data_IF_068021619412
#
_entry.id   IF_068021619412
#
_cell.length_a   1.000
_cell.length_b   1.000
_cell.length_c   1.000
_cell.angle_alpha   90.00
_cell.angle_beta   90.00
_cell.angle_gamma   90.00
#
_symmetry.space_group_name_H-M   'P 1'
#
loop_
_entity.id
_entity.type
_entity.pdbx_description
1 polymer ?
2 branched ?
3 non-polymer ?
4 non-polymer ?
5 water ?
#
# COMPACT_ATOMS: atom_id res chain seq x y z
N UNK A 1 15.63 -7.24 -0.43
CA UNK A 1 14.51 -6.76 0.42
C UNK A 1 14.67 -5.26 0.65
N UNK A 2 13.60 -4.61 1.08
CA UNK A 2 13.63 -3.18 1.36
C UNK A 2 13.40 -2.96 2.86
N UNK A 3 14.20 -2.09 3.46
CA UNK A 3 14.11 -1.84 4.89
C UNK A 3 13.83 -0.38 5.23
N UNK A 4 13.31 -0.13 6.43
CA UNK A 4 13.00 1.22 6.90
C UNK A 4 13.00 1.34 8.41
N UNK A 5 13.68 2.35 8.91
CA UNK A 5 13.75 2.60 10.34
C UNK A 5 13.16 3.97 10.68
N UNK A 6 12.18 3.98 11.57
CA UNK A 6 11.55 5.23 11.99
C UNK A 6 12.45 6.05 12.92
N UNK A 7 13.54 5.46 13.41
CA UNK A 7 14.47 6.16 14.30
C UNK A 7 15.19 7.27 13.56
N UNK A 8 14.72 8.50 13.76
CA UNK A 8 15.32 9.63 13.08
C UNK A 8 15.00 9.48 11.61
N UNK A 9 13.70 9.40 11.31
CA UNK A 9 13.20 9.25 9.95
C UNK A 9 12.52 10.54 9.50
N UNK A 10 13.35 11.44 8.99
CA UNK A 10 12.87 12.72 8.51
C UNK A 10 12.21 12.47 7.15
N UNK A 11 11.49 13.47 6.62
CA UNK A 11 10.81 13.35 5.31
C UNK A 11 11.67 12.80 4.18
N UNK A 12 12.98 13.00 4.25
CA UNK A 12 13.87 12.53 3.20
C UNK A 12 14.07 11.01 3.21
N UNK A 13 14.49 10.46 4.35
CA UNK A 13 14.72 9.01 4.51
C UNK A 13 13.50 8.20 4.08
N UNK A 14 12.34 8.66 4.50
CA UNK A 14 11.10 8.01 4.15
C UNK A 14 10.99 8.05 2.63
N UNK A 15 11.11 9.23 2.05
CA UNK A 15 11.05 9.38 0.60
C UNK A 15 11.94 8.39 -0.11
N UNK A 16 13.13 8.16 0.44
CA UNK A 16 14.09 7.22 -0.12
C UNK A 16 13.61 5.77 -0.02
N UNK A 17 13.03 5.40 1.13
CA UNK A 17 12.50 4.05 1.33
C UNK A 17 11.36 3.78 0.33
N UNK A 18 10.48 4.75 0.15
CA UNK A 18 9.37 4.62 -0.79
C UNK A 18 9.89 4.46 -2.20
N UNK A 19 11.04 5.04 -2.49
CA UNK A 19 11.62 4.92 -3.82
C UNK A 19 12.10 3.48 -3.99
N UNK A 20 12.76 2.96 -2.96
CA UNK A 20 13.27 1.59 -2.92
C UNK A 20 12.13 0.61 -3.09
N UNK A 21 11.02 0.86 -2.41
CA UNK A 21 9.88 -0.03 -2.50
C UNK A 21 9.42 -0.06 -3.95
N UNK A 22 9.25 1.10 -4.56
CA UNK A 22 8.83 1.18 -5.96
C UNK A 22 9.78 0.42 -6.86
N UNK A 23 11.08 0.60 -6.66
CA UNK A 23 12.09 -0.06 -7.50
C UNK A 23 12.20 -1.55 -7.27
N UNK A 24 11.56 -2.05 -6.21
CA UNK A 24 11.60 -3.47 -5.88
C UNK A 24 10.54 -4.23 -6.64
N UNK A 25 9.47 -3.55 -7.03
CA UNK A 25 8.41 -4.18 -7.76
C UNK A 25 8.80 -4.28 -9.21
N UNK A 26 9.06 -5.51 -9.70
CA UNK A 26 9.46 -5.76 -11.08
C UNK A 26 8.33 -5.49 -12.07
N UNK A 27 8.72 -5.18 -13.30
CA UNK A 27 7.82 -4.92 -14.41
C UNK A 27 8.61 -5.10 -15.69
N UNK A 28 7.90 -5.24 -16.80
CA UNK A 28 8.55 -5.44 -18.09
C UNK A 28 8.13 -4.28 -18.99
N UNK A 29 6.84 -4.01 -18.97
CA UNK A 29 6.22 -2.99 -19.78
C UNK A 29 5.96 -1.67 -19.06
N UNK A 30 5.73 -0.63 -19.85
CA UNK A 30 5.43 0.70 -19.33
C UNK A 30 4.28 1.26 -20.15
N UNK A 31 3.24 1.69 -19.46
CA UNK A 31 2.10 2.27 -20.14
C UNK A 31 2.18 3.75 -19.81
N UNK A 32 2.58 4.54 -20.82
CA UNK A 32 2.74 5.99 -20.74
C UNK A 32 3.74 6.42 -19.67
N UNK A 33 4.89 5.74 -19.65
CA UNK A 33 5.95 6.00 -18.69
C UNK A 33 5.71 5.46 -17.29
N UNK A 34 4.47 5.06 -16.99
CA UNK A 34 4.12 4.49 -15.69
C UNK A 34 4.34 2.97 -15.75
N UNK A 35 5.20 2.43 -14.88
CA UNK A 35 5.50 1.00 -14.83
C UNK A 35 4.23 0.16 -14.75
N UNK A 36 4.08 -0.77 -15.68
CA UNK A 36 2.92 -1.65 -15.67
C UNK A 36 3.36 -2.90 -14.90
N UNK A 37 2.65 -3.23 -13.82
CA UNK A 37 3.00 -4.41 -13.00
C UNK A 37 2.67 -5.74 -13.69
N UNK A 38 3.54 -6.72 -13.50
CA UNK A 38 3.36 -8.03 -14.10
C UNK A 38 2.01 -8.65 -13.77
N UNK A 39 1.43 -9.43 -14.70
CA UNK A 39 0.13 -10.06 -14.47
C UNK A 39 0.20 -11.24 -13.48
N UNK A 40 1.40 -11.77 -13.22
CA UNK A 40 1.57 -12.87 -12.27
C UNK A 40 3.05 -13.19 -12.08
N UNK A 41 3.35 -13.94 -11.01
CA UNK A 41 4.70 -14.39 -10.70
C UNK A 41 4.48 -15.63 -9.84
N UNK A 42 5.24 -16.68 -10.06
CA UNK A 42 5.05 -17.91 -9.31
C UNK A 42 6.18 -18.21 -8.35
N UNK A 43 5.82 -18.72 -7.18
CA UNK A 43 6.79 -19.08 -6.17
C UNK A 43 7.17 -17.92 -5.27
N UNK A 44 8.25 -18.11 -4.53
CA UNK A 44 8.76 -17.10 -3.61
C UNK A 44 8.97 -15.76 -4.30
N UNK A 45 9.33 -15.81 -5.58
CA UNK A 45 9.55 -14.59 -6.34
C UNK A 45 8.37 -13.61 -6.35
N UNK A 46 7.18 -14.10 -6.03
CA UNK A 46 6.01 -13.25 -6.03
C UNK A 46 5.91 -12.38 -4.78
N UNK A 47 6.82 -12.56 -3.83
CA UNK A 47 6.73 -11.77 -2.60
C UNK A 47 7.95 -10.93 -2.19
N UNK A 48 7.63 -9.71 -1.76
CA UNK A 48 8.59 -8.72 -1.30
C UNK A 48 8.53 -8.61 0.23
N UNK A 49 9.68 -8.68 0.87
CA UNK A 49 9.76 -8.60 2.33
C UNK A 49 10.28 -7.25 2.84
N UNK A 50 9.42 -6.51 3.53
CA UNK A 50 9.76 -5.21 4.11
C UNK A 50 10.19 -5.35 5.57
N UNK A 51 11.31 -4.73 5.92
CA UNK A 51 11.75 -4.80 7.29
C UNK A 51 11.59 -3.43 7.89
N UNK A 52 10.51 -3.25 8.63
CA UNK A 52 10.22 -1.98 9.29
C UNK A 52 10.71 -2.05 10.75
N UNK A 53 11.41 -1.02 11.19
CA UNK A 53 11.93 -0.95 12.56
C UNK A 53 11.32 0.30 13.18
N UNK A 54 10.88 0.21 14.43
CA UNK A 54 10.29 1.37 15.09
C UNK A 54 11.35 2.21 15.76
N UNK A 55 10.97 3.37 16.28
CA UNK A 55 11.89 4.29 16.96
C UNK A 55 12.78 3.60 17.97
N UNK A 56 12.27 2.52 18.53
CA UNK A 56 13.00 1.74 19.53
C UNK A 56 13.73 0.51 18.99
N UNK A 57 13.69 0.32 17.68
CA UNK A 57 14.40 -0.81 17.09
C UNK A 57 13.61 -2.08 16.85
N UNK A 58 12.45 -2.21 17.49
CA UNK A 58 11.60 -3.40 17.32
C UNK A 58 11.21 -3.52 15.85
N UNK A 59 11.20 -4.72 15.32
CA UNK A 59 10.90 -4.89 13.92
C UNK A 59 9.79 -5.88 13.66
N UNK A 60 9.39 -5.99 12.40
CA UNK A 60 8.37 -6.90 11.90
C UNK A 60 8.67 -7.03 10.41
N UNK A 61 8.40 -8.20 9.83
CA UNK A 61 8.63 -8.38 8.42
C UNK A 61 7.28 -8.52 7.73
N UNK A 62 6.96 -7.60 6.83
CA UNK A 62 5.71 -7.64 6.09
C UNK A 62 5.98 -8.25 4.72
N UNK A 63 5.04 -9.06 4.23
CA UNK A 63 5.17 -9.71 2.95
C UNK A 63 4.27 -8.99 1.99
N UNK A 64 4.78 -8.67 0.81
CA UNK A 64 4.00 -7.96 -0.20
C UNK A 64 3.89 -8.79 -1.46
N UNK A 65 2.79 -8.62 -2.16
CA UNK A 65 2.53 -9.32 -3.41
C UNK A 65 2.95 -8.33 -4.50
N UNK A 66 4.09 -8.59 -5.15
CA UNK A 66 4.64 -7.71 -6.21
C UNK A 66 3.85 -7.49 -7.50
N UNK A 67 2.69 -8.13 -7.64
CA UNK A 67 1.85 -7.97 -8.83
C UNK A 67 0.72 -6.97 -8.55
N UNK A 68 0.61 -6.55 -7.30
CA UNK A 68 -0.43 -5.60 -6.90
C UNK A 68 -0.10 -4.84 -5.63
N UNK A 69 1.09 -5.09 -5.08
CA UNK A 69 1.59 -4.46 -3.87
C UNK A 69 0.64 -4.56 -2.63
N UNK A 70 0.00 -5.73 -2.49
CA UNK A 70 -0.92 -6.03 -1.39
C UNK A 70 -0.18 -6.64 -0.22
N UNK A 71 -0.58 -6.26 1.00
CA UNK A 71 0.03 -6.78 2.22
C UNK A 71 -0.52 -8.19 2.41
N UNK A 72 0.35 -9.19 2.50
CA UNK A 72 -0.08 -10.59 2.69
C UNK A 72 -0.11 -11.03 4.15
N UNK A 73 0.93 -10.68 4.88
CA UNK A 73 1.00 -11.02 6.29
C UNK A 73 2.27 -10.44 6.85
N UNK A 74 2.59 -10.73 8.10
CA UNK A 74 3.80 -10.22 8.70
C UNK A 74 4.34 -11.16 9.74
N UNK A 75 5.59 -10.92 10.13
CA UNK A 75 6.30 -11.72 11.13
C UNK A 75 6.78 -10.86 12.30
N UNK A 76 6.21 -11.12 13.47
CA UNK A 76 6.55 -10.44 14.71
C UNK A 76 7.05 -11.58 15.60
N UNK A 77 8.10 -11.36 16.38
CA UNK A 77 8.69 -12.39 17.25
C UNK A 77 9.03 -13.67 16.48
N UNK A 78 8.26 -14.74 16.66
CA UNK A 78 8.47 -16.01 15.96
C UNK A 78 7.11 -16.44 15.43
N UNK A 79 6.21 -15.48 15.32
CA UNK A 79 4.85 -15.71 14.86
C UNK A 79 4.63 -15.00 13.55
N UNK A 80 3.80 -15.57 12.70
CA UNK A 80 3.49 -14.96 11.43
C UNK A 80 1.98 -14.87 11.44
N UNK A 81 1.45 -13.77 10.92
CA UNK A 81 0.01 -13.59 10.89
C UNK A 81 -0.31 -13.33 9.44
N UNK A 82 -1.34 -13.99 8.94
CA UNK A 82 -1.74 -13.86 7.55
C UNK A 82 -3.19 -13.46 7.52
N UNK A 83 -3.59 -12.69 6.52
CA UNK A 83 -4.99 -12.30 6.42
C UNK A 83 -5.77 -13.58 6.13
N UNK A 84 -7.07 -13.53 6.31
CA UNK A 84 -7.88 -14.70 6.04
C UNK A 84 -8.33 -14.65 4.59
N UNK A 85 -7.45 -15.06 3.68
CA UNK A 85 -7.77 -15.04 2.26
C UNK A 85 -6.80 -15.93 1.48
N UNK A 86 -7.27 -16.52 0.35
CA UNK A 86 -6.57 -17.42 -0.58
C UNK A 86 -5.14 -17.04 -0.93
N UNK A 87 -4.96 -15.82 -1.45
CA UNK A 87 -3.63 -15.36 -1.82
C UNK A 87 -2.70 -15.36 -0.61
N UNK A 88 -3.20 -14.93 0.54
CA UNK A 88 -2.39 -14.90 1.76
C UNK A 88 -2.06 -16.33 2.10
N UNK A 89 -3.07 -17.20 2.05
CA UNK A 89 -2.89 -18.61 2.35
C UNK A 89 -1.87 -19.24 1.42
N UNK A 90 -1.84 -18.80 0.17
CA UNK A 90 -0.86 -19.30 -0.77
C UNK A 90 0.51 -18.75 -0.38
N UNK A 91 0.55 -17.48 -0.03
CA UNK A 91 1.78 -16.81 0.38
C UNK A 91 2.50 -17.51 1.52
N UNK A 92 1.73 -17.97 2.52
CA UNK A 92 2.30 -18.63 3.68
C UNK A 92 3.18 -19.80 3.31
N UNK A 93 2.87 -20.46 2.19
CA UNK A 93 3.62 -21.61 1.70
C UNK A 93 5.06 -21.27 1.34
N UNK A 94 5.34 -19.98 1.13
CA UNK A 94 6.67 -19.50 0.75
C UNK A 94 7.33 -18.55 1.77
N UNK A 95 6.53 -17.73 2.44
CA UNK A 95 7.12 -16.80 3.39
C UNK A 95 6.90 -17.18 4.86
N UNK A 96 7.80 -16.68 5.71
CA UNK A 96 7.77 -16.90 7.16
C UNK A 96 7.64 -18.38 7.47
N UNK A 97 8.53 -19.17 6.88
CA UNK A 97 8.49 -20.62 7.07
C UNK A 97 9.16 -21.12 8.35
N UNK A 98 10.16 -20.40 8.83
CA UNK A 98 10.82 -20.80 10.08
C UNK A 98 10.16 -20.10 11.26
N UNK A 99 8.90 -19.73 11.08
CA UNK A 99 8.10 -19.08 12.11
C UNK A 99 7.56 -20.24 12.94
N UNK A 100 7.63 -20.12 14.26
CA UNK A 100 7.16 -21.17 15.14
C UNK A 100 5.68 -21.40 14.95
N UNK A 101 4.88 -20.35 15.08
CA UNK A 101 3.45 -20.50 14.89
C UNK A 101 2.91 -19.55 13.87
N UNK A 102 1.88 -20.00 13.16
CA UNK A 102 1.26 -19.18 12.14
C UNK A 102 -0.15 -18.92 12.57
N UNK A 103 -0.54 -17.65 12.57
CA UNK A 103 -1.88 -17.25 12.96
C UNK A 103 -2.59 -16.61 11.78
N UNK A 104 -3.86 -16.90 11.65
CA UNK A 104 -4.67 -16.36 10.59
C UNK A 104 -5.65 -15.39 11.23
N UNK A 105 -5.47 -14.11 10.91
CA UNK A 105 -6.32 -13.07 11.44
C UNK A 105 -7.73 -13.38 10.97
N UNK A 106 -8.73 -13.14 11.82
CA UNK A 106 -10.12 -13.42 11.49
C UNK A 106 -10.72 -12.54 10.39
N UNK A 107 -9.90 -11.76 9.67
CA UNK A 107 -10.41 -10.88 8.60
C UNK A 107 -9.62 -10.88 7.31
N UNK A 108 -10.22 -10.32 6.27
CA UNK A 108 -9.59 -10.22 4.97
C UNK A 108 -8.78 -8.94 4.84
N UNK A 109 -7.89 -8.91 3.85
CA UNK A 109 -7.03 -7.77 3.64
C UNK A 109 -7.54 -6.57 2.86
N UNK A 110 -8.84 -6.47 2.60
CA UNK A 110 -9.30 -5.31 1.87
C UNK A 110 -9.78 -4.24 2.84
N UNK A 111 -9.73 -2.98 2.42
CA UNK A 111 -10.12 -1.85 3.24
C UNK A 111 -11.42 -1.97 3.98
N UNK A 112 -12.49 -2.31 3.28
CA UNK A 112 -13.80 -2.41 3.93
C UNK A 112 -13.85 -3.30 5.17
N UNK A 113 -13.43 -4.55 5.03
CA UNK A 113 -13.43 -5.47 6.16
C UNK A 113 -12.51 -4.98 7.30
N UNK A 114 -11.32 -4.49 6.94
CA UNK A 114 -10.38 -3.97 7.93
C UNK A 114 -11.01 -2.86 8.77
N UNK A 115 -11.88 -2.07 8.15
CA UNK A 115 -12.54 -0.98 8.84
C UNK A 115 -13.61 -1.50 9.78
N UNK A 116 -14.37 -2.49 9.32
CA UNK A 116 -15.42 -3.10 10.13
C UNK A 116 -14.79 -3.66 11.41
N UNK A 117 -13.73 -4.43 11.23
CA UNK A 117 -13.02 -5.05 12.33
C UNK A 117 -12.43 -4.06 13.35
N UNK A 118 -11.77 -3.00 12.87
CA UNK A 118 -11.15 -2.01 13.76
C UNK A 118 -12.18 -1.08 14.40
N UNK A 119 -13.33 -0.94 13.77
CA UNK A 119 -14.36 -0.09 14.32
C UNK A 119 -14.33 1.37 13.93
N UNK A 120 -13.45 1.76 13.00
CA UNK A 120 -13.37 3.17 12.54
C UNK A 120 -12.98 3.30 11.07
N UNK A 121 -13.67 4.20 10.34
CA UNK A 121 -13.34 4.38 8.92
C UNK A 121 -11.98 5.08 8.77
N UNK A 122 -11.27 4.80 7.68
CA UNK A 122 -9.95 5.37 7.40
C UNK A 122 -9.93 6.88 7.58
N UNK A 123 -11.08 7.51 7.34
CA UNK A 123 -11.21 8.95 7.47
C UNK A 123 -10.92 9.45 8.89
N UNK A 124 -11.16 8.59 9.88
CA UNK A 124 -10.98 8.94 11.28
C UNK A 124 -9.70 8.41 11.90
N UNK A 125 -8.80 7.89 11.08
CA UNK A 125 -7.56 7.34 11.60
C UNK A 125 -6.32 8.14 11.17
N UNK A 126 -5.66 8.81 12.13
CA UNK A 126 -4.48 9.60 11.79
C UNK A 126 -3.33 8.72 11.32
N UNK A 127 -2.79 9.06 10.15
CA UNK A 127 -1.66 8.33 9.57
C UNK A 127 -0.45 9.26 9.60
N UNK A 128 0.73 8.70 9.39
CA UNK A 128 1.94 9.50 9.39
C UNK A 128 3.08 8.63 9.86
N UNK A 129 4.26 9.21 10.00
CA UNK A 129 5.38 8.44 10.49
C UNK A 129 5.20 8.07 11.97
N UNK A 130 4.67 8.99 12.80
CA UNK A 130 4.49 8.61 14.21
C UNK A 130 3.50 7.45 14.35
N UNK A 131 2.39 7.53 13.61
CA UNK A 131 1.38 6.48 13.66
C UNK A 131 1.94 5.19 13.10
N UNK A 132 2.86 5.29 12.14
CA UNK A 132 3.49 4.10 11.54
C UNK A 132 4.33 3.46 12.64
N UNK A 133 4.99 4.29 13.43
CA UNK A 133 5.80 3.82 14.54
C UNK A 133 4.87 3.14 15.57
N UNK A 134 3.68 3.70 15.77
CA UNK A 134 2.72 3.11 16.69
C UNK A 134 2.32 1.73 16.13
N UNK A 135 1.89 1.72 14.86
CA UNK A 135 1.47 0.50 14.16
C UNK A 135 2.51 -0.60 14.23
N UNK A 136 3.76 -0.29 13.99
CA UNK A 136 4.77 -1.33 14.09
C UNK A 136 4.72 -1.92 15.48
N UNK A 137 4.58 -1.07 16.50
CA UNK A 137 4.52 -1.50 17.91
C UNK A 137 3.26 -2.30 18.26
N UNK A 138 2.09 -1.83 17.84
CA UNK A 138 0.83 -2.51 18.09
C UNK A 138 0.82 -3.94 17.53
N UNK A 139 1.49 -4.15 16.39
CA UNK A 139 1.56 -5.44 15.73
C UNK A 139 2.46 -6.46 16.43
N UNK A 140 3.34 -5.96 17.30
CA UNK A 140 4.25 -6.82 18.04
C UNK A 140 3.56 -7.68 19.09
N UNK A 141 2.45 -7.19 19.62
CA UNK A 141 1.70 -7.95 20.62
C UNK A 141 0.28 -8.09 20.11
N UNK A 142 -0.01 -9.30 19.65
CA UNK A 142 -1.30 -9.68 19.08
C UNK A 142 -2.56 -9.12 19.72
N UNK A 143 -3.48 -8.68 18.86
CA UNK A 143 -4.77 -8.11 19.25
C UNK A 143 -5.48 -7.80 17.94
N UNK A 144 -6.35 -8.70 17.49
CA UNK A 144 -7.05 -8.53 16.21
C UNK A 144 -7.69 -7.18 15.89
N UNK A 145 -8.36 -6.56 16.85
CA UNK A 145 -8.99 -5.26 16.61
C UNK A 145 -7.97 -4.13 16.69
N UNK A 146 -6.89 -4.36 17.43
CA UNK A 146 -5.82 -3.39 17.54
C UNK A 146 -5.01 -3.44 16.24
N UNK A 147 -4.87 -4.65 15.68
CA UNK A 147 -4.15 -4.90 14.45
C UNK A 147 -4.91 -4.39 13.22
N UNK A 148 -6.21 -4.62 13.18
CA UNK A 148 -7.01 -4.14 12.05
C UNK A 148 -6.76 -2.66 11.87
N UNK A 149 -6.65 -1.93 12.98
CA UNK A 149 -6.40 -0.50 12.92
C UNK A 149 -4.97 -0.20 12.52
N UNK A 150 -4.00 -0.91 13.11
CA UNK A 150 -2.60 -0.70 12.81
C UNK A 150 -2.26 -1.10 11.37
N UNK A 151 -3.11 -1.92 10.76
CA UNK A 151 -2.91 -2.37 9.39
C UNK A 151 -3.45 -1.34 8.42
N UNK A 152 -4.47 -0.59 8.83
CA UNK A 152 -5.03 0.46 7.97
C UNK A 152 -3.98 1.55 7.80
N UNK A 153 -3.16 1.73 8.83
CA UNK A 153 -2.09 2.72 8.85
C UNK A 153 -0.86 2.22 8.10
N UNK A 154 -0.49 0.98 8.35
CA UNK A 154 0.66 0.36 7.70
C UNK A 154 0.49 0.28 6.20
N UNK A 155 -0.71 -0.07 5.75
CA UNK A 155 -0.99 -0.19 4.33
C UNK A 155 -0.94 1.16 3.62
N UNK A 156 -1.50 2.18 4.24
CA UNK A 156 -1.52 3.52 3.66
C UNK A 156 -0.18 4.26 3.64
N UNK A 157 0.69 4.00 4.62
CA UNK A 157 1.99 4.65 4.68
C UNK A 157 3.12 3.93 3.92
N UNK A 158 2.81 2.82 3.26
CA UNK A 158 3.79 2.07 2.48
C UNK A 158 3.20 1.70 1.10
N UNK A 159 2.24 0.80 1.08
CA UNK A 159 1.62 0.39 -0.17
C UNK A 159 1.09 1.59 -0.95
N UNK A 160 0.10 2.27 -0.40
CA UNK A 160 -0.52 3.44 -1.05
C UNK A 160 0.45 4.57 -1.33
N UNK A 161 1.48 4.68 -0.50
CA UNK A 161 2.47 5.73 -0.67
C UNK A 161 3.20 5.45 -1.97
N UNK A 162 3.68 4.23 -2.12
CA UNK A 162 4.39 3.82 -3.31
C UNK A 162 3.54 3.97 -4.59
N UNK A 163 2.25 3.71 -4.49
CA UNK A 163 1.37 3.82 -5.63
C UNK A 163 1.15 5.23 -6.12
N UNK A 164 0.95 6.17 -5.21
CA UNK A 164 0.69 7.56 -5.59
C UNK A 164 1.66 8.53 -4.98
N UNK A 165 2.37 9.25 -5.86
CA UNK A 165 3.34 10.25 -5.46
C UNK A 165 2.70 11.20 -4.48
N UNK A 166 1.43 11.54 -4.73
CA UNK A 166 0.71 12.45 -3.87
C UNK A 166 0.67 11.96 -2.44
N UNK A 167 0.30 10.69 -2.25
CA UNK A 167 0.17 10.10 -0.92
C UNK A 167 1.53 9.99 -0.21
N UNK A 168 2.63 9.97 -0.96
CA UNK A 168 3.97 9.92 -0.38
C UNK A 168 4.30 11.29 0.27
N UNK A 169 3.69 12.35 -0.29
CA UNK A 169 3.90 13.70 0.21
C UNK A 169 3.06 13.89 1.45
N UNK A 170 1.81 13.44 1.39
CA UNK A 170 0.91 13.54 2.53
C UNK A 170 1.55 12.96 3.79
N UNK A 171 2.29 11.88 3.63
CA UNK A 171 2.96 11.25 4.76
C UNK A 171 4.20 12.02 5.19
N UNK A 172 5.01 12.48 4.24
CA UNK A 172 6.23 13.23 4.58
C UNK A 172 5.94 14.51 5.36
N UNK A 173 4.77 15.11 5.12
CA UNK A 173 4.34 16.31 5.84
C UNK A 173 3.98 15.91 7.27
N UNK A 174 3.29 14.78 7.41
CA UNK A 174 2.88 14.25 8.69
C UNK A 174 4.01 13.46 9.31
N UNK A 175 5.25 13.81 9.01
CA UNK A 175 6.41 13.09 9.53
C UNK A 175 6.70 13.29 11.00
N UNK A 176 6.08 14.30 11.60
CA UNK A 176 6.31 14.57 13.01
C UNK A 176 4.98 14.80 13.69
N UNK A 177 3.91 14.70 12.93
CA UNK A 177 2.55 14.91 13.42
C UNK A 177 1.56 14.15 12.53
N UNK A 178 0.73 13.32 13.16
CA UNK A 178 -0.26 12.53 12.43
C UNK A 178 -1.46 13.40 12.12
N UNK A 179 -2.33 12.89 11.26
CA UNK A 179 -3.56 13.58 10.90
C UNK A 179 -4.32 12.69 9.95
N UNK A 180 -5.65 12.71 10.07
CA UNK A 180 -6.49 11.89 9.22
C UNK A 180 -6.18 12.22 7.77
N UNK A 181 -6.35 11.23 6.87
CA UNK A 181 -6.10 11.42 5.44
C UNK A 181 -7.06 12.41 4.79
N UNK A 182 -6.57 13.13 3.80
CA UNK A 182 -7.41 14.09 3.08
C UNK A 182 -8.34 13.30 2.19
N UNK A 183 -9.55 13.83 1.99
CA UNK A 183 -10.54 13.19 1.13
C UNK A 183 -9.94 12.89 -0.24
N UNK A 184 -8.98 13.71 -0.65
CA UNK A 184 -8.30 13.52 -1.92
C UNK A 184 -7.59 12.19 -1.81
N UNK A 185 -6.89 12.01 -0.70
CA UNK A 185 -6.14 10.80 -0.43
C UNK A 185 -6.99 9.52 -0.49
N UNK A 186 -8.20 9.55 0.09
CA UNK A 186 -9.07 8.37 0.08
C UNK A 186 -9.56 8.08 -1.34
N UNK A 187 -10.04 9.09 -2.05
CA UNK A 187 -10.52 8.90 -3.41
C UNK A 187 -9.46 8.22 -4.28
N UNK A 188 -8.20 8.60 -4.10
CA UNK A 188 -7.10 8.01 -4.86
C UNK A 188 -6.98 6.53 -4.57
N UNK A 189 -6.89 6.19 -3.29
CA UNK A 189 -6.79 4.80 -2.87
C UNK A 189 -7.94 4.00 -3.43
N UNK A 190 -9.12 4.61 -3.47
CA UNK A 190 -10.31 3.94 -3.98
C UNK A 190 -10.35 3.86 -5.51
N UNK A 191 -9.34 4.41 -6.17
CA UNK A 191 -9.27 4.44 -7.62
C UNK A 191 -8.12 3.72 -8.27
N UNK A 192 -7.18 3.20 -7.50
CA UNK A 192 -6.04 2.53 -8.12
C UNK A 192 -6.45 1.58 -9.24
N UNK A 193 -7.48 0.77 -9.03
CA UNK A 193 -7.93 -0.15 -10.06
C UNK A 193 -8.52 0.57 -11.28
N UNK A 194 -9.44 1.49 -11.01
CA UNK A 194 -10.06 2.26 -12.08
C UNK A 194 -9.05 2.99 -12.95
N UNK A 195 -8.18 3.79 -12.33
CA UNK A 195 -7.16 4.53 -13.07
C UNK A 195 -6.28 3.62 -13.92
N UNK A 196 -5.70 2.61 -13.29
CA UNK A 196 -4.83 1.65 -13.97
C UNK A 196 -5.44 1.06 -15.24
N UNK A 197 -6.68 0.59 -15.13
CA UNK A 197 -7.41 0.00 -16.24
C UNK A 197 -7.62 1.02 -17.37
N UNK A 198 -8.09 2.21 -17.01
CA UNK A 198 -8.34 3.29 -17.94
C UNK A 198 -7.09 3.82 -18.64
N UNK A 199 -5.98 3.89 -17.92
CA UNK A 199 -4.73 4.36 -18.49
C UNK A 199 -4.29 3.33 -19.51
N UNK A 200 -4.64 2.07 -19.26
CA UNK A 200 -4.30 0.99 -20.16
C UNK A 200 -5.26 0.97 -21.37
N UNK A 201 -6.55 1.18 -21.13
CA UNK A 201 -7.53 1.21 -22.22
C UNK A 201 -7.34 2.44 -23.11
N UNK A 202 -6.62 3.43 -22.61
CA UNK A 202 -6.34 4.65 -23.35
C UNK A 202 -5.30 4.36 -24.44
N UNK A 203 -4.41 3.41 -24.17
CA UNK A 203 -3.38 3.00 -25.11
C UNK A 203 -4.10 2.29 -26.25
N UNK A 204 -4.39 3.03 -27.31
CA UNK A 204 -5.12 2.47 -28.44
C UNK A 204 -6.40 3.26 -28.65
N UNK A 205 -6.59 4.32 -27.88
CA UNK A 205 -7.76 5.19 -28.02
C UNK A 205 -7.31 6.64 -27.92
N UNK A 206 -6.07 6.90 -28.34
CA UNK A 206 -5.53 8.25 -28.33
C UNK A 206 -5.38 8.86 -26.92
N UNK A 207 -4.91 8.04 -25.97
CA UNK A 207 -4.72 8.52 -24.62
C UNK A 207 -6.01 8.91 -23.94
N UNK A 208 -7.11 8.57 -24.57
CA UNK A 208 -8.45 8.86 -24.05
C UNK A 208 -8.96 7.67 -23.22
N UNK A 209 -9.72 7.98 -22.17
CA UNK A 209 -10.28 6.97 -21.28
C UNK A 209 -11.65 6.54 -21.82
N UNK A 210 -11.93 5.24 -21.82
CA UNK A 210 -13.22 4.75 -22.30
C UNK A 210 -14.31 5.34 -21.38
N UNK A 211 -13.97 5.46 -20.10
CA UNK A 211 -14.86 6.05 -19.08
C UNK A 211 -14.04 6.84 -18.05
N UNK A 212 -14.57 8.00 -17.63
CA UNK A 212 -14.02 8.96 -16.66
C UNK A 212 -13.98 8.47 -15.21
N UNK A 213 -12.98 8.95 -14.49
CA UNK A 213 -12.80 8.62 -13.08
C UNK A 213 -12.93 9.91 -12.28
N UNK A 214 -13.87 9.95 -11.35
CA UNK A 214 -14.04 11.15 -10.53
C UNK A 214 -13.14 11.10 -9.30
N UNK A 215 -12.62 12.26 -8.87
CA UNK A 215 -11.75 12.32 -7.69
C UNK A 215 -12.14 13.56 -6.86
N UNK A 216 -11.19 14.14 -6.14
CA UNK A 216 -11.46 15.33 -5.30
C UNK A 216 -10.36 16.41 -5.42
N UNK A 217 -9.26 16.08 -6.08
CA UNK A 217 -8.11 16.98 -6.29
C UNK A 217 -7.32 17.22 -5.00
N UNK A 218 -7.99 17.79 -4.01
CA UNK A 218 -7.49 18.12 -2.67
C UNK A 218 -8.06 19.46 -2.24
N UNK A 219 -8.46 20.23 -3.24
CA UNK A 219 -9.07 21.54 -3.04
C UNK A 219 -10.29 21.30 -2.16
N UNK A 220 -10.96 20.16 -2.39
CA UNK A 220 -12.13 19.80 -1.60
C UNK A 220 -13.40 19.49 -2.38
N UNK A 221 -13.30 19.36 -3.70
CA UNK A 221 -14.48 19.08 -4.50
C UNK A 221 -14.23 18.25 -5.77
N UNK A 222 -15.31 17.66 -6.27
CA UNK A 222 -15.36 16.80 -7.44
C UNK A 222 -14.39 17.14 -8.57
N UNK A 223 -13.81 16.09 -9.15
CA UNK A 223 -12.86 16.19 -10.26
C UNK A 223 -13.19 15.03 -11.19
N UNK A 224 -12.88 15.19 -12.47
CA UNK A 224 -13.14 14.14 -13.44
C UNK A 224 -11.97 14.04 -14.40
N UNK A 225 -11.33 12.88 -14.41
CA UNK A 225 -10.19 12.61 -15.27
C UNK A 225 -10.70 11.99 -16.57
N UNK A 226 -10.39 12.62 -17.70
CA UNK A 226 -10.85 12.15 -19.00
C UNK A 226 -9.75 11.63 -19.94
N UNK A 227 -8.49 11.88 -19.62
CA UNK A 227 -7.41 11.39 -20.48
C UNK A 227 -6.04 11.46 -19.84
N UNK A 228 -5.09 10.75 -20.44
CA UNK A 228 -3.72 10.65 -19.93
C UNK A 228 -2.90 11.91 -19.77
N UNK A 229 -3.48 13.07 -20.07
CA UNK A 229 -2.74 14.31 -19.94
C UNK A 229 -2.88 14.85 -18.53
N UNK A 230 -3.97 14.47 -17.88
CA UNK A 230 -4.27 14.91 -16.53
C UNK A 230 -3.13 14.74 -15.56
N UNK A 231 -3.12 15.61 -14.57
CA UNK A 231 -2.10 15.67 -13.51
C UNK A 231 -1.92 14.33 -12.82
N UNK A 232 -3.03 13.66 -12.52
CA UNK A 232 -3.05 12.35 -11.87
C UNK A 232 -2.19 11.38 -12.65
N UNK A 233 -2.42 11.32 -13.95
CA UNK A 233 -1.67 10.43 -14.81
C UNK A 233 -0.23 10.89 -14.95
N UNK A 234 -0.04 12.03 -15.60
CA UNK A 234 1.31 12.56 -15.83
C UNK A 234 2.19 12.70 -14.59
N UNK A 235 1.60 13.08 -13.46
CA UNK A 235 2.40 13.28 -12.26
C UNK A 235 1.79 12.88 -10.91
N UNK A 236 1.43 11.61 -10.77
CA UNK A 236 0.86 11.17 -9.51
C UNK A 236 0.98 9.66 -9.40
N UNK A 237 0.09 8.95 -10.09
CA UNK A 237 0.09 7.49 -10.09
C UNK A 237 1.46 6.98 -10.59
N UNK A 238 2.14 6.20 -9.75
CA UNK A 238 3.47 5.64 -10.02
C UNK A 238 3.52 4.18 -10.43
N UNK A 239 2.45 3.44 -10.16
CA UNK A 239 2.37 2.02 -10.48
C UNK A 239 0.97 1.71 -11.02
N UNK A 240 0.92 0.87 -12.05
CA UNK A 240 -0.34 0.49 -12.66
C UNK A 240 -0.57 -1.00 -12.44
N UNK A 241 -1.79 -1.35 -12.01
CA UNK A 241 -2.20 -2.73 -11.77
C UNK A 241 -2.54 -3.36 -13.12
N UNK A 242 -1.90 -4.48 -13.44
CA UNK A 242 -2.15 -5.14 -14.71
C UNK A 242 -3.63 -5.50 -14.87
N UNK A 243 -4.25 -4.96 -15.91
CA UNK A 243 -5.68 -5.21 -16.17
C UNK A 243 -6.08 -6.67 -16.07
N UNK A 244 -5.11 -7.58 -16.23
CA UNK A 244 -5.37 -9.01 -16.15
C UNK A 244 -5.92 -9.43 -14.79
N UNK A 245 -5.44 -8.76 -13.75
CA UNK A 245 -5.89 -9.05 -12.39
C UNK A 245 -7.13 -8.20 -12.09
N UNK A 246 -8.03 -8.13 -13.05
CA UNK A 246 -9.25 -7.34 -12.88
C UNK A 246 -10.41 -8.07 -13.58
#
# INVERSE_FOLDING_TARGET
DVSFRLSGADPRSYGMFIKDLRNALPFREKVYNIPLLLPSVSGAGRYLLMHLFNRDGKTITVAVDVTNVYIMGYLADTTSYFFNEPAAELASQYVFRDARRKITLPYSGDYERLQIAAGKPREKIPIGLPALDSAISTLLHYDSTAAAGALLVLIQTTAEAARFKYIEQQIQERAYRDEVPSLATISLENSWSGLSKQIQLAQGNNGIFRTPIVLVDNKGNRVQITNVTSKVVTSNIQLLLNTRNIAEGDNGDVSTTHGFSSY
#
